data_IF_669808315047
#
_entry.id   IF_669808315047
#
_cell.length_a   1.000
_cell.length_b   1.000
_cell.length_c   1.000
_cell.angle_alpha   90.00
_cell.angle_beta   90.00
_cell.angle_gamma   90.00
#
_symmetry.space_group_name_H-M   'P 1'
#
loop_
_entity.id
_entity.type
_entity.pdbx_description
1 polymer ?
#
# COMPACT_ATOMS: atom_id res chain seq x y z
N UNK A 1 -29.78 -2.15 17.13
CA UNK A 1 -28.26 -2.02 16.19
C UNK A 1 -28.53 -1.54 14.84
N UNK A 2 -27.49 -0.67 14.31
CA UNK A 2 -27.22 -0.19 13.07
C UNK A 2 -27.06 -1.33 11.68
N UNK A 3 -28.03 -1.83 10.81
CA UNK A 3 -27.44 -2.08 10.09
C UNK A 3 -26.24 -2.17 9.15
N UNK A 4 -25.41 -3.54 9.36
CA UNK A 4 -24.03 -2.59 9.14
C UNK A 4 -23.87 -3.04 7.34
N UNK A 5 -23.81 -1.90 6.81
CA UNK A 5 -23.78 -2.32 4.96
C UNK A 5 -22.70 -3.12 4.67
N UNK A 6 -23.11 -3.47 3.10
CA UNK A 6 -21.76 -4.39 2.75
C UNK A 6 -20.66 -3.93 2.54
N UNK A 7 -20.35 -2.05 2.74
CA UNK A 7 -19.12 -1.16 2.70
C UNK A 7 -18.15 -1.77 3.98
N UNK A 8 -19.33 -2.07 4.72
CA UNK A 8 -18.39 -1.92 5.99
C UNK A 8 -17.71 -3.53 6.36
N UNK A 9 -18.07 -4.43 5.26
CA UNK A 9 -17.36 -5.62 5.39
C UNK A 9 -16.23 -5.53 4.40
N UNK A 10 -16.55 -4.99 3.11
CA UNK A 10 -15.09 -4.82 2.22
C UNK A 10 -14.51 -3.96 3.13
N UNK A 11 -14.27 -3.34 3.82
CA UNK A 11 -13.17 -3.06 4.82
C UNK A 11 -12.19 -4.06 5.40
N UNK A 12 -12.94 -4.92 5.72
CA UNK A 12 -12.05 -5.84 6.11
C UNK A 12 -10.81 -6.78 5.06
N UNK A 13 -11.29 -6.77 3.52
CA UNK A 13 -10.12 -7.02 2.41
C UNK A 13 -8.98 -5.88 2.93
N UNK A 14 -8.68 -4.91 3.63
CA UNK A 14 -7.65 -3.90 4.11
C UNK A 14 -7.07 -4.67 4.86
N UNK A 15 -7.62 -5.51 5.87
CA UNK A 15 -6.83 -6.68 6.35
C UNK A 15 -6.20 -7.43 5.80
N UNK A 16 -7.00 -8.17 5.45
CA UNK A 16 -6.85 -9.57 4.46
C UNK A 16 -5.41 -8.91 3.57
N UNK A 17 -5.44 -7.85 2.99
CA UNK A 17 -4.71 -6.78 2.10
C UNK A 17 -2.89 -7.48 2.96
N UNK A 18 -3.41 -6.59 4.23
CA UNK A 18 -2.51 -6.61 5.15
C UNK A 18 -1.65 -7.66 5.44
N UNK A 19 -1.95 -8.74 5.76
CA UNK A 19 -1.63 -10.22 6.38
C UNK A 19 -1.18 -10.32 5.19
N UNK A 20 -1.65 -11.01 3.77
CA UNK A 20 -1.32 -11.36 2.76
C UNK A 20 0.20 -10.62 2.71
N UNK A 21 0.67 -9.23 2.66
CA UNK A 21 1.42 -8.29 2.30
C UNK A 21 2.79 -8.59 3.26
N UNK A 22 2.01 -9.01 4.67
CA UNK A 22 2.86 -8.65 5.98
C UNK A 22 3.58 -10.23 6.11
N UNK A 23 3.22 -11.54 5.47
CA UNK A 23 3.21 -12.93 5.69
C UNK A 23 4.62 -12.66 4.64
N UNK A 24 4.57 -12.18 3.20
CA UNK A 24 4.64 -11.86 1.69
C UNK A 24 6.77 -11.40 2.56
N UNK A 25 6.59 -10.17 3.36
CA UNK A 25 7.22 -9.62 3.94
C UNK A 25 8.38 -10.62 4.74
N UNK A 26 7.49 -11.26 5.76
CA UNK A 26 8.18 -12.08 6.99
C UNK A 26 8.89 -13.49 6.28
N UNK A 27 8.14 -14.15 5.18
CA UNK A 27 8.47 -15.29 5.38
C UNK A 27 9.25 -15.59 3.72
N UNK A 28 9.15 -14.57 2.79
CA UNK A 28 9.88 -14.71 1.47
C UNK A 28 11.28 -14.56 1.91
N UNK A 29 11.97 -13.90 2.45
CA UNK A 29 13.32 -14.39 3.02
C UNK A 29 14.02 -15.73 3.31
N UNK A 30 13.19 -16.26 4.14
CA UNK A 30 13.58 -17.83 4.27
C UNK A 30 13.27 -18.85 2.62
N UNK A 31 13.29 -17.55 1.31
CA UNK A 31 13.79 -18.65 -0.15
C UNK A 31 14.68 -17.86 -0.43
N UNK A 32 15.33 -16.59 0.12
CA UNK A 32 16.07 -16.08 -0.32
C UNK A 32 17.64 -16.12 0.42
N UNK A 33 18.42 -17.33 -0.18
CA UNK A 33 19.69 -17.39 0.70
C UNK A 33 20.52 -16.17 0.81
N UNK A 34 21.17 -15.89 2.00
CA UNK A 34 21.94 -14.31 2.40
C UNK A 34 20.93 -12.67 2.44
N UNK A 35 19.66 -12.88 2.16
CA UNK A 35 18.89 -11.97 2.51
C UNK A 35 19.30 -10.70 3.58
N UNK A 36 19.47 -9.87 3.19
CA UNK A 36 19.38 -8.81 4.47
C UNK A 36 18.82 -7.73 4.54
N UNK A 37 17.56 -7.88 5.64
CA UNK A 37 16.65 -6.89 5.59
C UNK A 37 17.15 -5.84 5.87
N UNK A 38 18.09 -5.47 6.50
CA UNK A 38 18.84 -3.94 6.96
C UNK A 38 19.17 -3.11 5.86
N UNK A 39 19.80 -4.07 4.74
CA UNK A 39 20.43 -3.52 3.54
C UNK A 39 19.91 -3.66 2.18
N UNK A 40 19.17 -4.59 2.26
CA UNK A 40 18.28 -4.50 0.87
C UNK A 40 17.12 -4.56 0.91
N UNK A 41 16.25 -4.00 0.00
CA UNK A 41 14.53 -3.43 -0.22
C UNK A 41 14.32 -4.46 -0.26
N UNK A 42 12.60 -4.34 0.19
CA UNK A 42 11.82 -5.55 -0.10
C UNK A 42 11.38 -5.69 -1.47
N UNK A 43 11.24 -5.12 -2.42
CA UNK A 43 11.14 -5.11 -3.96
C UNK A 43 12.44 -6.30 -4.27
N UNK A 44 13.94 -6.28 -4.05
CA UNK A 44 14.95 -7.37 -3.83
C UNK A 44 13.76 -9.10 -3.57
N UNK A 45 13.06 -9.04 -2.97
CA UNK A 45 12.23 -10.56 -2.85
C UNK A 45 11.34 -10.72 -3.94
N UNK A 46 11.05 -9.69 -5.00
CA UNK A 46 10.43 -9.73 -5.73
C UNK A 46 10.80 -9.19 -7.26
N UNK A 47 12.10 -9.29 -7.32
CA UNK A 47 13.06 -9.17 -9.01
C UNK A 47 12.87 -10.54 -9.29
N UNK A 48 12.80 -9.88 -10.49
CA UNK A 48 12.39 -11.35 -11.56
C UNK A 48 13.97 -12.78 -11.55
N UNK A 49 14.75 -11.96 -10.92
CA UNK A 49 15.42 -13.41 -10.94
C UNK A 49 15.37 -13.84 -9.02
N UNK A 50 14.83 -13.26 -8.26
CA UNK A 50 14.73 -13.35 -6.49
C UNK A 50 14.63 -14.85 -6.55
N UNK A 51 15.38 -15.41 -6.36
CA UNK A 51 15.19 -17.17 -5.22
C UNK A 51 13.39 -17.39 -5.07
N UNK A 52 13.44 -15.90 -4.27
CA UNK A 52 11.74 -16.25 -2.90
C UNK A 52 10.59 -15.71 -4.36
N UNK A 53 11.19 -15.35 -5.28
CA UNK A 53 9.72 -14.59 -6.02
C UNK A 53 8.77 -15.55 -6.23
N UNK A 54 8.58 -17.04 -6.59
CA UNK A 54 7.91 -17.96 -6.83
C UNK A 54 7.01 -17.72 -4.98
N UNK A 55 7.77 -17.86 -3.99
CA UNK A 55 6.92 -17.37 -2.45
C UNK A 55 6.79 -16.59 -2.19
N UNK A 56 6.92 -15.57 -2.70
CA UNK A 56 6.62 -14.03 -2.91
C UNK A 56 5.25 -13.94 -3.62
N UNK A 57 5.35 -14.25 -4.71
CA UNK A 57 3.84 -14.16 -5.64
C UNK A 57 2.85 -15.21 -5.04
N UNK A 58 2.77 -16.28 -4.10
CA UNK A 58 2.26 -17.23 -3.36
C UNK A 58 1.07 -16.26 -2.77
N UNK A 59 2.63 -15.56 -1.28
CA UNK A 59 1.84 -15.03 -0.14
C UNK A 59 1.40 -13.60 -0.19
N UNK A 60 1.99 -12.99 -1.12
CA UNK A 60 1.03 -11.86 -1.68
C UNK A 60 0.03 -11.90 -2.86
N UNK A 61 -0.42 -12.64 -3.26
CA UNK A 61 -1.60 -12.77 -4.35
C UNK A 61 -2.75 -12.19 -3.98
N UNK A 62 -3.26 -12.43 -2.64
CA UNK A 62 -4.21 -11.37 -2.06
C UNK A 62 -4.31 -9.91 -1.85
N UNK A 63 -2.89 -9.36 -1.71
CA UNK A 63 -2.59 -8.46 -1.18
C UNK A 63 -3.05 -7.22 -2.48
N UNK A 64 -2.33 -6.89 -3.70
CA UNK A 64 -3.39 -6.12 -4.45
C UNK A 64 -4.55 -6.06 -4.50
N UNK A 65 -5.12 -7.22 -4.97
CA UNK A 65 -6.89 -7.21 -5.23
C UNK A 65 -7.40 -6.90 -4.25
N UNK A 66 -7.50 -7.63 -3.22
CA UNK A 66 -7.97 -6.85 -1.48
C UNK A 66 -7.94 -5.40 -1.26
N UNK A 67 -6.65 -4.93 -1.52
CA UNK A 67 -5.79 -3.54 -1.25
C UNK A 67 -6.70 -2.74 -2.16
N UNK A 68 -6.98 -2.89 -3.62
CA UNK A 68 -6.96 -1.63 -4.78
C UNK A 68 -8.68 -1.67 -4.50
N UNK A 69 -9.47 -3.62 -4.49
CA UNK A 69 -10.95 -3.51 -4.01
C UNK A 69 -11.46 -2.32 -2.98
N UNK A 70 -10.51 -2.51 -2.02
CA UNK A 70 -10.87 -2.10 -0.40
C UNK A 70 -10.67 -0.86 -0.82
N UNK A 71 -9.87 -0.13 -1.19
CA UNK A 71 -9.22 1.69 -1.28
C UNK A 71 -10.51 2.22 -2.04
N UNK A 72 -10.96 1.48 -3.35
CA UNK A 72 -12.21 1.83 -4.60
C UNK A 72 -13.48 1.99 -3.46
N UNK A 73 -13.75 0.87 -2.59
CA UNK A 73 -15.31 0.97 -1.76
C UNK A 73 -15.08 1.66 -0.48
N UNK A 74 -14.01 2.52 -0.13
CA UNK A 74 -14.20 3.46 0.64
C UNK A 74 -14.06 4.55 0.09
N UNK A 75 -13.53 4.96 -1.12
CA UNK A 75 -13.43 6.30 -1.63
C UNK A 75 -15.21 6.02 -2.44
N UNK A 76 -16.12 5.34 -2.50
CA UNK A 76 -17.69 5.19 -2.78
C UNK A 76 -17.78 5.64 -1.75
N UNK A 77 -17.93 4.85 -0.44
CA UNK A 77 -18.37 4.87 0.54
C UNK A 77 -18.42 6.79 1.65
N UNK A 78 -17.20 7.07 1.19
CA UNK A 78 -17.01 8.58 1.35
C UNK A 78 -17.86 9.61 1.01
N UNK A 79 -18.22 9.59 -0.49
CA UNK A 79 -18.76 10.37 -1.09
C UNK A 79 -19.76 11.30 -0.54
N UNK A 80 -19.72 12.48 -0.65
CA UNK A 80 -20.82 13.01 0.29
C UNK A 80 -20.96 13.31 1.24
N UNK A 81 -19.69 12.24 2.14
CA UNK A 81 -19.61 12.56 3.76
C UNK A 81 -18.38 13.16 3.98
N UNK A 82 -18.40 13.74 5.44
CA UNK A 82 -17.37 14.15 6.07
C UNK A 82 -16.74 15.33 4.91
N UNK A 83 -15.49 16.00 5.87
CA UNK A 83 -14.90 17.07 5.36
C UNK A 83 -14.49 16.76 3.23
N UNK A 84 -14.29 17.99 2.76
CA UNK A 84 -13.74 17.83 1.42
C UNK A 84 -12.02 17.34 1.81
N UNK A 85 -11.45 18.12 2.44
CA UNK A 85 -10.22 18.27 2.92
C UNK A 85 -9.66 16.41 2.96
N UNK A 86 -10.46 15.75 4.11
CA UNK A 86 -10.57 14.31 4.50
C UNK A 86 -11.06 13.28 3.19
N UNK A 87 -11.85 13.76 2.24
CA UNK A 87 -11.92 12.91 1.46
C UNK A 87 -10.82 12.74 0.26
N UNK A 88 -10.13 14.15 0.06
CA UNK A 88 -9.11 14.53 -0.75
C UNK A 88 -7.96 13.48 -0.22
N UNK A 89 -7.52 14.03 1.12
CA UNK A 89 -6.87 12.61 1.26
C UNK A 89 -6.82 10.90 1.24
N UNK A 90 -7.86 11.12 1.47
CA UNK A 90 -8.20 9.38 0.98
C UNK A 90 -8.51 9.08 -0.67
N UNK A 91 -8.68 10.16 -1.22
CA UNK A 91 -8.16 10.06 -2.90
C UNK A 91 -7.15 9.99 -3.10
N UNK A 92 -6.21 10.66 -2.83
CA UNK A 92 -4.55 10.59 -3.18
C UNK A 92 -4.16 9.30 -2.34
N UNK A 93 -4.92 8.59 -1.15
CA UNK A 93 -4.05 7.72 -0.35
C UNK A 93 -4.79 6.34 -1.64
N UNK A 94 -6.33 6.85 -2.50
CA UNK A 94 -6.92 5.40 -3.37
C UNK A 94 -5.49 5.56 -5.03
N UNK A 95 -5.31 6.96 -4.90
CA UNK A 95 -4.54 6.82 -5.97
C UNK A 95 -3.13 6.18 -6.04
N UNK A 96 -2.48 6.39 -4.93
CA UNK A 96 -1.27 5.59 -4.61
C UNK A 96 -1.25 3.98 -4.99
N UNK A 97 -2.22 3.63 -4.18
CA UNK A 97 -2.32 2.11 -4.11
C UNK A 97 -2.97 1.28 -5.28
N UNK A 98 -4.05 2.38 -6.66
CA UNK A 98 -3.60 1.89 -7.62
C UNK A 98 -2.62 1.90 -8.41
N UNK A 99 -1.84 3.32 -8.74
CA UNK A 99 -0.62 3.22 -8.96
C UNK A 99 0.70 1.93 -8.27
N UNK A 100 0.68 1.88 -7.19
CA UNK A 100 1.67 0.73 -6.51
C UNK A 100 1.38 -0.54 -7.52
N UNK A 101 -0.41 -1.24 -7.14
CA UNK A 101 -0.61 -2.56 -7.87
C UNK A 101 -0.63 -2.33 -9.53
N UNK A 102 -0.63 -1.36 -10.09
CA UNK A 102 -0.51 -1.39 -11.56
C UNK A 102 1.36 -1.10 -12.13
N UNK A 103 1.77 -0.07 -11.11
CA UNK A 103 3.31 0.31 -11.91
C UNK A 103 3.93 -0.67 -11.19
N UNK A 104 4.34 -1.50 -10.25
CA UNK A 104 5.27 -2.61 -10.03
C UNK A 104 4.68 -3.80 -10.73
N UNK A 105 3.36 -4.18 -11.50
CA UNK A 105 3.39 -4.93 -11.90
C UNK A 105 4.04 -4.33 -13.69
N UNK A 106 4.03 -3.42 -14.15
CA UNK A 106 4.10 -3.41 -15.01
C UNK A 106 5.95 -3.00 -15.47
N UNK A 107 6.08 -2.78 -14.27
CA UNK A 107 7.75 -2.43 -13.96
C UNK A 107 8.20 -3.48 -12.88
N UNK A 108 8.61 -4.72 -12.74
CA UNK A 108 8.68 -5.55 -11.72
C UNK A 108 10.25 -5.14 -11.80
N UNK A 109 11.49 -5.12 -10.91
CA UNK A 109 12.45 -5.40 -10.17
C UNK A 109 12.92 -6.44 -11.62
N UNK A 110 14.42 -6.04 -12.42
CA UNK A 110 14.57 -6.84 -13.20
C UNK A 110 15.77 -7.61 -12.67
N UNK A 111 16.51 -7.05 -11.91
CA UNK A 111 17.30 -8.00 -10.72
C UNK A 111 17.35 -7.54 -9.64
N UNK A 112 17.55 -8.59 -8.40
CA UNK A 112 18.00 -7.99 -6.93
C UNK A 112 19.13 -6.85 -7.16
N UNK A 113 18.98 -5.95 -5.82
CA UNK A 113 20.07 -4.64 -5.80
C UNK A 113 20.07 -3.69 -7.14
N UNK A 114 19.26 -3.92 -8.36
CA UNK A 114 19.17 -3.00 -8.98
C UNK A 114 20.28 -2.98 -10.61
N UNK A 115 20.00 -3.48 -11.35
CA UNK A 115 20.95 -3.85 -12.61
C UNK A 115 21.06 -2.18 -13.82
N UNK A 116 20.04 -1.48 -13.59
CA UNK A 116 20.11 -0.89 -14.11
C UNK A 116 19.07 -0.58 -15.44
N UNK A 117 19.13 -1.47 -15.94
CA UNK A 117 17.60 -1.60 -17.13
C UNK A 117 16.67 -0.62 -17.01
N UNK A 118 16.07 -0.15 -18.12
CA UNK A 118 15.27 0.98 -18.26
C UNK A 118 14.14 0.42 -17.61
N UNK A 119 13.72 -0.85 -17.38
CA UNK A 119 12.39 -1.42 -16.22
C UNK A 119 12.74 -1.01 -14.95
N UNK A 120 14.07 -1.06 -14.43
CA UNK A 120 14.24 -0.65 -13.54
C UNK A 120 14.09 0.85 -12.99
N UNK A 121 15.04 1.30 -13.98
CA UNK A 121 14.07 3.04 -13.73
C UNK A 121 12.74 2.88 -13.46
N UNK A 122 12.37 3.06 -14.29
CA UNK A 122 10.69 2.94 -14.46
C UNK A 122 10.44 2.14 -12.54
N UNK A 123 10.43 1.36 -12.11
CA UNK A 123 10.38 0.71 -11.04
C UNK A 123 10.51 1.71 -10.32
N UNK A 124 11.90 2.27 -10.20
CA UNK A 124 12.47 3.22 -9.03
C UNK A 124 11.55 4.89 -9.36
N UNK A 125 11.09 4.93 -10.59
CA UNK A 125 9.97 6.12 -10.54
C UNK A 125 8.59 5.73 -10.29
N UNK A 126 8.24 4.68 -10.37
CA UNK A 126 6.81 4.65 -9.78
C UNK A 126 7.03 4.49 -7.77
N UNK A 127 8.33 3.81 -7.46
CA UNK A 127 8.57 4.03 -5.98
C UNK A 127 8.89 5.59 -5.58
N UNK A 128 9.43 5.96 -6.51
CA UNK A 128 9.23 7.20 -6.17
C UNK A 128 8.11 8.15 -6.01
N UNK A 129 7.11 8.05 -6.73
CA UNK A 129 5.52 8.48 -6.68
C UNK A 129 5.00 7.69 -5.62
N UNK A 130 4.62 6.53 -5.49
CA UNK A 130 4.16 6.02 -4.23
C UNK A 130 4.73 6.53 -2.56
N UNK A 131 6.19 6.70 -2.83
CA UNK A 131 6.50 7.03 -1.63
C UNK A 131 6.44 8.42 -1.33
N UNK A 132 6.40 9.68 -2.06
CA UNK A 132 6.23 11.00 -1.72
C UNK A 132 3.98 11.09 -1.84
N UNK A 133 3.43 10.30 -2.38
CA UNK A 133 2.04 9.81 -2.07
C UNK A 133 1.19 9.12 -1.01
N UNK A 134 2.04 8.51 -0.30
CA UNK A 134 2.16 8.01 0.83
C UNK A 134 2.23 8.62 1.64
N UNK A 135 3.22 9.71 1.77
CA UNK A 135 3.35 10.64 2.97
C UNK A 135 2.28 12.03 3.03
N UNK A 136 2.46 12.15 1.38
CA UNK A 136 1.16 13.43 1.56
C UNK A 136 -0.12 12.92 1.77
N UNK A 137 -0.93 11.76 1.39
CA UNK A 137 -2.05 11.59 1.88
C UNK A 137 -2.51 11.21 3.47
N UNK A 138 -1.14 10.52 4.32
CA UNK A 138 -1.76 10.69 5.77
C UNK A 138 -1.49 12.26 6.42
N UNK A 139 -0.69 12.80 5.76
CA UNK A 139 -0.66 14.18 6.32
C UNK A 139 -1.71 15.31 5.78
N UNK A 140 -2.69 15.16 4.70
CA UNK A 140 -3.96 15.55 4.57
C UNK A 140 -4.79 14.71 5.30
N UNK A 141 -5.14 13.79 5.70
CA UNK A 141 -5.82 12.96 6.70
C UNK A 141 -5.65 13.76 8.08
N UNK A 142 -4.17 13.84 8.28
CA UNK A 142 -3.90 14.57 9.50
C UNK A 142 -4.32 16.14 10.06
N UNK A 143 -4.45 16.98 8.63
CA UNK A 143 -4.80 17.68 8.75
C UNK A 143 -6.23 18.02 8.91
N UNK A 144 -7.04 17.30 8.17
CA UNK A 144 -8.21 16.96 8.48
C UNK A 144 -8.86 16.99 9.79
N UNK A 145 -8.47 15.95 10.35
CA UNK A 145 -8.22 15.09 11.56
C UNK A 145 -8.07 16.04 12.87
N UNK A 146 -7.15 17.01 12.41
CA UNK A 146 -7.05 18.37 13.27
C UNK A 146 -8.25 19.36 13.25
N UNK A 147 -8.52 19.54 11.77
CA UNK A 147 -9.51 20.61 11.52
C UNK A 147 -10.99 20.43 12.06
N UNK A 148 -11.13 18.96 12.00
CA UNK A 148 -12.73 18.36 12.49
C UNK A 148 -12.73 17.58 13.22
N UNK A 149 -13.47 17.49 14.50
CA UNK A 149 -13.74 16.52 15.46
C UNK A 149 -14.21 15.02 14.81
N UNK A 150 -15.28 15.33 13.72
CA UNK A 150 -15.89 14.53 13.12
C UNK A 150 -14.63 13.77 11.97
N UNK A 151 -13.50 13.98 12.32
CA UNK A 151 -13.03 13.37 10.96
C UNK A 151 -11.92 12.93 12.15
N UNK A 152 -11.30 12.98 13.78
CA UNK A 152 -10.48 12.88 14.68
C UNK A 152 -9.88 11.61 14.58
N UNK A 153 -10.62 10.62 14.49
CA UNK A 153 -10.11 9.29 14.72
C UNK A 153 -9.39 9.01 13.16
N UNK A 154 -9.33 9.46 12.02
CA UNK A 154 -8.84 9.25 10.86
C UNK A 154 -7.68 10.08 10.98
N UNK A 155 -7.62 11.14 11.46
CA UNK A 155 -6.14 11.83 11.65
C UNK A 155 -4.92 11.53 12.87
N UNK A 156 -5.65 10.67 13.81
CA UNK A 156 -5.21 9.75 14.83
C UNK A 156 -4.60 8.58 13.64
N UNK A 157 -5.30 8.20 13.50
CA UNK A 157 -4.95 6.52 13.02
C UNK A 157 -3.94 6.91 11.41
N UNK A 158 -4.28 8.04 10.97
CA UNK A 158 -2.88 8.23 9.90
C UNK A 158 -1.86 8.96 10.29
N UNK A 159 -1.98 9.92 11.47
CA UNK A 159 -0.28 9.91 12.37
C UNK A 159 0.22 8.55 12.46
N UNK A 160 -0.24 7.88 13.54
CA UNK A 160 0.44 6.00 13.64
C UNK A 160 0.94 5.13 12.38
N UNK A 161 0.18 5.75 10.93
CA UNK A 161 -0.05 5.20 10.23
C UNK A 161 1.78 5.83 9.53
N UNK A 162 1.75 6.86 9.42
CA UNK A 162 2.94 7.78 8.91
C UNK A 162 4.11 7.67 10.00
N UNK A 163 4.11 7.70 11.44
CA UNK A 163 5.31 6.82 12.29
C UNK A 163 5.35 5.67 12.65
N UNK A 164 4.88 5.21 11.63
CA UNK A 164 5.53 3.44 11.18
C UNK A 164 5.65 3.48 9.95
N UNK A 165 6.03 4.16 9.35
CA UNK A 165 6.65 3.87 8.18
C UNK A 165 8.12 4.81 7.84
#
# INVERSE_FOLDING_TARGET
MKKKNFINYCGLLGVVAFLSYTAAVVFSPLAYPGYNWMAQAVSDLSAANAPSLALWNQLSALYNVCEVVCVTVVCIGIQGRKTKLLRSGIYLFAVMEWISAVGYRMFPLSDSGYAGAFQDVMHMAVTALVVLLSIASPVIIIVAGAKSKSCRSYGVCAAVALAMM
#
